data_IF_940648541230
#
_entry.id   IF_940648541230
#
_cell.length_a   1.000
_cell.length_b   1.000
_cell.length_c   1.000
_cell.angle_alpha   90.00
_cell.angle_beta   90.00
_cell.angle_gamma   90.00
#
_symmetry.space_group_name_H-M   'P 1'
#
loop_
_entity.id
_entity.type
_entity.pdbx_description
1 polymer ?
#
# COMPACT_ATOMS: atom_id res chain seq x y z
N UNK A 1 -34.94 53.57 52.38
CA UNK A 1 -35.40 52.39 51.45
C UNK A 1 -35.52 52.92 49.78
N UNK A 2 -34.72 53.00 48.96
CA UNK A 2 -34.06 51.49 48.68
C UNK A 2 -33.18 52.38 47.19
N UNK A 3 -31.87 52.49 47.25
CA UNK A 3 -30.73 52.83 46.08
C UNK A 3 -30.98 51.15 45.26
N UNK A 4 -31.92 51.60 43.99
CA UNK A 4 -31.97 50.85 42.90
C UNK A 4 -30.51 50.66 42.00
N UNK A 5 -29.60 49.52 42.18
CA UNK A 5 -27.93 49.34 41.76
C UNK A 5 -28.00 48.61 40.16
N UNK A 6 -28.01 49.64 39.29
CA UNK A 6 -27.96 49.00 37.99
C UNK A 6 -26.15 48.42 37.55
N UNK A 7 -26.10 47.06 37.87
CA UNK A 7 -25.49 46.63 37.28
C UNK A 7 -25.18 46.84 35.66
N UNK A 8 -24.13 47.79 35.55
CA UNK A 8 -23.84 47.58 34.52
C UNK A 8 -22.66 46.76 34.02
N UNK A 9 -23.29 46.29 32.63
CA UNK A 9 -22.29 44.75 32.21
C UNK A 9 -20.92 45.19 32.34
N UNK A 10 -20.33 44.53 32.88
CA UNK A 10 -18.75 44.83 32.96
C UNK A 10 -18.01 44.64 31.59
N UNK A 11 -17.04 45.41 31.42
CA UNK A 11 -16.49 45.46 29.55
C UNK A 11 -16.08 43.79 29.27
N UNK A 12 -15.81 42.94 30.40
CA UNK A 12 -15.08 41.87 30.12
C UNK A 12 -16.36 41.21 29.68
N UNK A 13 -17.66 40.70 30.19
CA UNK A 13 -18.79 40.18 29.98
C UNK A 13 -18.75 40.62 28.42
N UNK A 14 -18.86 41.72 28.12
CA UNK A 14 -19.31 42.62 26.40
C UNK A 14 -17.93 42.00 25.80
N UNK A 15 -16.60 42.11 26.10
CA UNK A 15 -15.54 41.22 25.10
C UNK A 15 -15.89 39.88 24.96
N UNK A 16 -16.01 39.19 26.16
CA UNK A 16 -16.50 37.55 25.98
C UNK A 16 -17.75 37.47 25.12
N UNK A 17 -18.41 38.14 25.28
CA UNK A 17 -19.80 37.52 24.16
C UNK A 17 -19.68 38.49 22.98
N UNK A 18 -18.56 39.29 22.88
CA UNK A 18 -18.54 40.00 21.20
C UNK A 18 -17.53 39.04 20.64
N UNK A 19 -16.17 38.46 21.29
CA UNK A 19 -15.57 37.23 20.61
C UNK A 19 -16.12 36.45 20.06
N UNK A 20 -16.97 35.43 21.00
CA UNK A 20 -18.24 34.54 21.01
C UNK A 20 -18.77 34.43 19.60
N UNK A 21 -19.99 35.75 19.45
CA UNK A 21 -20.86 35.95 18.42
C UNK A 21 -19.81 36.08 17.54
N UNK A 22 -18.87 36.89 17.32
CA UNK A 22 -17.57 37.30 15.94
C UNK A 22 -16.87 35.14 15.61
N UNK A 23 -16.70 34.63 16.67
CA UNK A 23 -16.29 32.91 16.29
C UNK A 23 -17.25 32.51 15.93
N UNK A 24 -18.40 32.55 16.37
CA UNK A 24 -19.69 31.64 15.92
C UNK A 24 -19.85 31.94 14.28
N UNK A 25 -20.20 33.67 14.26
CA UNK A 25 -20.21 33.97 12.53
C UNK A 25 -19.74 33.48 11.90
N UNK A 26 -17.86 33.53 12.13
CA UNK A 26 -16.76 32.69 11.42
C UNK A 26 -17.01 31.20 11.49
N UNK A 27 -17.34 30.80 11.96
CA UNK A 27 -17.36 29.21 12.20
C UNK A 27 -18.55 28.34 11.32
N UNK A 28 -20.28 29.30 11.44
CA UNK A 28 -20.93 28.79 10.63
C UNK A 28 -20.79 29.57 8.92
N UNK A 29 -19.94 30.75 8.91
CA UNK A 29 -19.65 30.93 7.19
C UNK A 29 -18.54 30.12 6.98
N UNK A 30 -17.51 29.29 7.26
CA UNK A 30 -16.73 28.45 7.01
C UNK A 30 -17.38 27.62 6.48
N UNK A 31 -18.54 26.63 7.76
CA UNK A 31 -19.29 25.61 7.12
C UNK A 31 -19.68 25.62 6.43
N UNK A 32 -20.59 27.48 5.86
CA UNK A 32 -21.73 27.31 4.56
C UNK A 32 -21.15 27.59 3.45
N UNK A 33 -19.60 27.79 3.40
CA UNK A 33 -18.71 28.04 2.45
C UNK A 33 -18.29 26.64 2.05
N UNK A 34 -18.08 25.67 3.22
CA UNK A 34 -17.32 24.76 2.61
C UNK A 34 -18.93 23.48 2.04
N UNK A 35 -20.09 23.87 2.56
CA UNK A 35 -20.78 23.37 1.71
C UNK A 35 -21.50 23.49 0.39
N UNK A 36 -21.55 24.96 0.04
CA UNK A 36 -21.17 25.59 -1.16
C UNK A 36 -19.90 25.05 -1.68
N UNK A 37 -19.03 24.83 -1.76
CA UNK A 37 -18.32 23.99 -2.63
C UNK A 37 -18.47 22.40 -2.65
N UNK A 38 -18.66 21.91 -1.28
CA UNK A 38 -19.12 20.93 -2.13
C UNK A 38 -20.25 20.33 -2.86
N UNK A 39 -21.04 21.59 -2.50
CA UNK A 39 -22.32 21.30 -3.92
C UNK A 39 -21.60 21.54 -4.87
N UNK A 40 -21.44 23.01 -5.15
CA UNK A 40 -20.78 22.64 -6.65
C UNK A 40 -19.87 21.75 -7.35
N UNK A 41 -18.79 21.27 -6.36
CA UNK A 41 -17.61 20.39 -6.87
C UNK A 41 -18.86 19.07 -7.24
N UNK A 42 -19.53 18.46 -6.99
CA UNK A 42 -20.23 17.39 -6.79
C UNK A 42 -21.59 17.53 -7.91
N UNK A 43 -22.01 18.75 -8.32
CA UNK A 43 -22.81 19.71 -9.33
C UNK A 43 -22.38 19.12 -10.60
N UNK A 44 -20.44 19.59 -10.33
CA UNK A 44 -20.05 20.29 -11.91
C UNK A 44 -18.79 19.26 -11.94
N UNK A 45 -18.97 17.72 -11.85
CA UNK A 45 -18.02 16.88 -12.20
C UNK A 45 -17.69 16.60 -13.41
N UNK A 46 -16.85 17.06 -14.33
CA UNK A 46 -16.44 16.77 -15.42
C UNK A 46 -16.74 15.22 -16.13
N UNK A 47 -17.78 14.93 -17.13
CA UNK A 47 -17.68 13.65 -17.56
C UNK A 47 -16.68 13.19 -18.51
N UNK A 48 -15.84 14.11 -18.12
CA UNK A 48 -14.29 13.20 -18.86
C UNK A 48 -13.42 12.93 -17.51
N UNK A 49 -13.57 13.49 -16.59
CA UNK A 49 -13.03 12.69 -15.20
C UNK A 49 -13.47 11.49 -14.87
N UNK A 50 -14.85 10.85 -15.36
CA UNK A 50 -15.82 9.44 -15.43
C UNK A 50 -15.63 8.85 -16.57
N UNK A 51 -15.20 9.10 -17.48
CA UNK A 51 -14.83 8.62 -18.26
C UNK A 51 -13.93 7.62 -18.48
N UNK A 52 -14.03 6.57 -19.42
CA UNK A 52 -12.98 5.72 -19.36
C UNK A 52 -11.78 6.46 -20.47
N UNK A 53 -10.14 6.22 -19.63
CA UNK A 53 -9.15 7.00 -20.35
C UNK A 53 -9.28 6.48 -21.47
N UNK A 54 -8.85 7.69 -22.71
CA UNK A 54 -8.69 6.83 -23.81
C UNK A 54 -7.38 5.76 -24.42
N UNK A 55 -6.93 4.90 -25.14
CA UNK A 55 -6.54 3.66 -24.84
C UNK A 55 -5.46 4.63 -25.07
N UNK A 56 -4.07 4.16 -24.43
CA UNK A 56 -3.01 4.99 -24.84
C UNK A 56 -2.09 4.23 -26.00
N UNK A 57 -1.65 5.43 -26.42
CA UNK A 57 -1.21 5.32 -27.85
C UNK A 57 0.07 3.87 -28.12
N UNK A 58 -0.69 2.84 -28.52
CA UNK A 58 -0.24 1.71 -29.03
C UNK A 58 0.85 1.17 -29.85
N UNK A 59 2.29 1.14 -29.68
CA UNK A 59 2.39 0.95 -31.09
C UNK A 59 3.41 -1.08 -31.10
N UNK A 60 2.35 -1.38 -31.63
CA UNK A 60 2.39 -3.04 -31.80
C UNK A 60 3.97 -3.50 -32.04
N UNK A 61 4.42 -3.04 -32.73
CA UNK A 61 5.95 -3.46 -33.41
C UNK A 61 7.00 -2.42 -32.45
N UNK A 62 7.03 -1.71 -32.02
CA UNK A 62 7.50 -0.96 -30.83
C UNK A 62 7.92 -1.81 -29.37
N UNK A 63 6.53 -2.09 -29.34
CA UNK A 63 6.41 -2.66 -27.56
C UNK A 63 5.72 -4.36 -27.66
N UNK A 64 6.13 -4.37 -28.87
CA UNK A 64 6.42 -6.44 -28.90
C UNK A 64 7.03 -6.97 -27.68
N UNK A 65 6.04 -7.50 -27.13
CA UNK A 65 6.51 -8.54 -25.81
C UNK A 65 6.69 -9.79 -25.59
N UNK A 66 7.37 -10.91 -25.53
CA UNK A 66 7.39 -12.14 -25.17
C UNK A 66 6.65 -12.88 -24.10
N UNK A 67 5.59 -12.81 -24.24
CA UNK A 67 4.45 -13.95 -23.44
C UNK A 67 4.99 -15.24 -22.92
N UNK A 68 5.57 -15.97 -21.82
CA UNK A 68 6.04 -16.93 -21.57
C UNK A 68 4.99 -17.48 -20.57
N UNK A 69 3.96 -18.45 -21.27
CA UNK A 69 2.69 -19.48 -21.00
C UNK A 69 3.05 -21.20 -20.30
N UNK A 70 2.99 -21.15 -18.84
CA UNK A 70 2.87 -22.11 -18.12
C UNK A 70 1.63 -22.67 -17.90
N UNK A 71 0.86 -24.03 -18.21
CA UNK A 71 -0.51 -24.03 -18.05
C UNK A 71 -0.50 -25.99 -17.93
N UNK A 72 -1.57 -26.75 -17.57
CA UNK A 72 -2.16 -27.68 -17.65
C UNK A 72 -1.38 -28.57 -16.48
N UNK A 73 -0.23 -27.96 -15.76
CA UNK A 73 0.37 -28.77 -14.67
C UNK A 73 0.49 -28.79 -13.37
N UNK A 74 -0.35 -27.80 -13.20
CA UNK A 74 -0.31 -27.33 -11.86
C UNK A 74 0.15 -26.23 -11.60
N UNK A 75 0.04 -25.47 -10.35
CA UNK A 75 0.71 -23.80 -10.05
C UNK A 75 2.69 -23.92 -10.04
N UNK A 76 3.05 -24.97 -9.56
CA UNK A 76 4.35 -25.13 -9.55
C UNK A 76 5.20 -25.51 -10.67
N UNK A 77 4.63 -26.78 -11.16
CA UNK A 77 5.06 -27.08 -13.08
C UNK A 77 4.65 -25.90 -13.73
N UNK A 78 3.72 -25.01 -13.96
CA UNK A 78 3.18 -24.21 -14.65
C UNK A 78 4.33 -22.97 -14.38
N UNK A 79 5.33 -22.67 -13.30
CA UNK A 79 6.72 -21.87 -12.73
C UNK A 79 7.57 -22.23 -13.67
N UNK A 80 7.48 -23.72 -13.58
CA UNK A 80 8.91 -24.53 -14.30
C UNK A 80 8.88 -23.95 -15.90
N UNK A 81 7.59 -24.22 -16.03
CA UNK A 81 7.60 -24.53 -17.67
C UNK A 81 7.63 -23.11 -18.47
N UNK A 82 7.10 -21.92 -17.45
CA UNK A 82 7.39 -20.64 -17.99
C UNK A 82 9.01 -19.88 -17.59
N UNK A 83 9.20 -20.58 -16.74
CA UNK A 83 10.70 -20.30 -16.60
C UNK A 83 11.99 -21.17 -17.46
N UNK A 84 11.65 -22.45 -17.65
CA UNK A 84 12.35 -23.56 -18.69
C UNK A 84 11.89 -22.16 -20.31
N UNK A 85 11.06 -21.61 -20.57
CA UNK A 85 10.69 -21.01 -22.06
C UNK A 85 11.33 -19.68 -21.67
N UNK A 86 11.75 -19.17 -20.19
CA UNK A 86 12.79 -18.28 -20.62
C UNK A 86 13.97 -18.62 -20.54
N UNK A 87 14.79 -19.60 -20.49
CA UNK A 87 16.02 -20.29 -20.31
C UNK A 87 16.65 -20.15 -18.96
N UNK A 88 15.68 -20.03 -17.77
CA UNK A 88 16.00 -20.24 -16.28
C UNK A 88 15.85 -19.14 -15.71
N UNK A 89 15.52 -18.87 -14.64
CA UNK A 89 15.85 -17.28 -13.75
C UNK A 89 17.12 -17.04 -13.64
N UNK A 90 18.06 -17.45 -13.70
CA UNK A 90 19.47 -16.54 -14.02
C UNK A 90 19.19 -15.98 -15.05
N UNK A 91 18.90 -15.71 -15.97
CA UNK A 91 18.43 -14.90 -17.21
C UNK A 91 17.99 -13.46 -16.87
N UNK A 92 17.45 -13.62 -15.74
CA UNK A 92 16.72 -11.94 -15.05
C UNK A 92 17.18 -12.12 -13.83
N UNK A 93 17.50 -13.11 -12.81
CA UNK A 93 18.52 -12.78 -11.70
C UNK A 93 20.03 -13.16 -11.53
N UNK A 94 20.60 -12.46 -11.62
CA UNK A 94 22.18 -12.30 -11.11
C UNK A 94 22.66 -13.15 -9.60
N UNK A 95 24.07 -13.62 -9.53
CA UNK A 95 24.04 -14.17 -8.47
C UNK A 95 24.48 -13.59 -7.03
N UNK A 96 24.16 -11.93 -7.13
CA UNK A 96 24.48 -11.20 -6.01
C UNK A 96 22.86 -10.14 -5.70
N UNK A 97 21.86 -10.48 -6.62
CA UNK A 97 21.08 -9.54 -6.79
C UNK A 97 20.30 -9.77 -5.48
N UNK A 98 19.87 -8.43 -4.95
CA UNK A 98 18.54 -8.36 -4.12
C UNK A 98 17.39 -8.73 -4.60
N UNK A 99 16.16 -10.23 -4.33
CA UNK A 99 15.49 -9.83 -5.41
C UNK A 99 13.74 -9.52 -4.22
N UNK A 100 13.21 -8.84 -4.65
CA UNK A 100 12.10 -8.76 -3.85
C UNK A 100 10.91 -9.00 -4.45
N UNK A 101 10.09 -10.16 -3.98
CA UNK A 101 9.21 -10.75 -4.52
C UNK A 101 7.90 -10.57 -4.07
N UNK A 102 6.53 -9.63 -5.04
CA UNK A 102 5.60 -9.23 -4.69
C UNK A 102 4.61 -10.47 -4.18
N UNK A 103 3.85 -10.88 -3.34
CA UNK A 103 2.64 -11.16 -3.11
C UNK A 103 1.69 -10.67 -2.86
N UNK A 104 0.19 -11.04 -3.08
CA UNK A 104 -1.27 -10.38 -3.00
C UNK A 104 -1.38 -11.95 -2.08
N UNK A 105 -2.12 -11.37 -0.46
CA UNK A 105 -2.69 -11.74 -0.02
C UNK A 105 -4.31 -11.00 0.37
N UNK A 106 -4.15 -10.03 -0.02
CA UNK A 106 -5.49 -8.69 0.42
C UNK A 106 -7.26 -9.71 0.84
N UNK A 107 -6.72 -10.86 -0.51
CA UNK A 107 -8.31 -11.40 -0.60
C UNK A 107 -8.43 -13.07 -0.72
N UNK A 108 -7.73 -13.35 0.82
CA UNK A 108 -7.59 -15.24 0.76
C UNK A 108 -8.40 -15.62 0.70
N UNK A 109 -9.73 -15.06 0.73
CA UNK A 109 -10.83 -15.80 0.32
C UNK A 109 -11.48 -15.87 -1.00
N UNK A 110 -11.18 -14.79 -1.71
CA UNK A 110 -11.02 -14.63 -3.17
C UNK A 110 -10.14 -14.98 -4.63
N UNK A 111 -8.64 -15.56 -3.25
CA UNK A 111 -7.57 -16.12 -3.75
C UNK A 111 -6.60 -15.37 -3.78
N UNK A 112 -5.59 -15.68 -3.02
CA UNK A 112 -4.22 -14.96 -3.34
C UNK A 112 -3.04 -15.76 -4.05
N UNK A 113 -2.09 -15.35 -3.98
CA UNK A 113 -0.94 -16.02 -4.93
C UNK A 113 -0.84 -16.85 -4.19
N UNK A 114 -0.51 -17.73 -5.27
CA UNK A 114 -0.34 -19.58 -5.08
C UNK A 114 1.10 -19.92 -4.33
N UNK A 115 1.16 -20.46 -2.90
CA UNK A 115 1.53 -20.92 -2.14
C UNK A 115 2.84 -21.32 -2.62
N UNK A 116 2.09 -22.96 -3.94
CA UNK A 116 3.07 -23.68 -4.69
C UNK A 116 3.75 -22.89 -5.71
N UNK A 117 3.51 -21.58 -6.27
CA UNK A 117 3.95 -20.79 -7.14
C UNK A 117 5.14 -20.25 -6.76
N UNK A 118 4.70 -19.48 -5.34
CA UNK A 118 5.51 -18.75 -4.72
C UNK A 118 6.47 -19.28 -4.30
N UNK A 119 6.52 -20.77 -3.66
CA UNK A 119 7.95 -21.66 -3.20
C UNK A 119 8.45 -21.93 -4.01
N UNK A 120 8.02 -22.58 -5.22
CA UNK A 120 8.60 -22.57 -6.75
C UNK A 120 9.58 -21.41 -7.34
N UNK A 121 8.93 -20.48 -7.50
CA UNK A 121 9.72 -19.22 -8.02
C UNK A 121 10.84 -18.76 -6.87
N UNK A 122 10.91 -18.91 -5.71
CA UNK A 122 11.90 -18.65 -4.99
C UNK A 122 12.80 -20.12 -4.95
N UNK A 123 12.62 -21.64 -4.67
CA UNK A 123 13.22 -22.52 -5.12
C UNK A 123 14.34 -22.18 -6.31
N UNK A 124 13.66 -21.49 -7.85
CA UNK A 124 14.43 -21.04 -9.03
C UNK A 124 15.54 -20.26 -8.51
N UNK A 125 15.05 -19.13 -7.56
CA UNK A 125 16.40 -18.15 -6.88
C UNK A 125 17.33 -18.89 -6.86
N UNK A 126 17.27 -19.65 -5.73
CA UNK A 126 18.19 -20.41 -4.76
C UNK A 126 18.89 -21.76 -5.56
N UNK A 127 17.97 -22.19 -6.35
CA UNK A 127 18.88 -23.14 -7.52
C UNK A 127 19.84 -22.30 -8.38
N UNK A 128 20.03 -20.98 -8.07
CA UNK A 128 21.10 -20.78 -9.32
C UNK A 128 22.76 -20.60 -8.48
N UNK A 129 23.47 -21.59 -9.14
CA UNK A 129 24.91 -21.96 -9.03
C UNK A 129 25.32 -20.69 -8.39
N UNK A 130 25.95 -20.81 -6.91
CA UNK A 130 26.66 -19.59 -6.45
C UNK A 130 25.87 -18.58 -6.32
N UNK A 131 24.46 -18.63 -5.86
CA UNK A 131 23.33 -17.32 -5.44
C UNK A 131 24.33 -16.93 -4.27
N UNK A 132 24.61 -15.51 -4.08
CA UNK A 132 24.98 -14.96 -2.54
C UNK A 132 24.04 -13.93 -2.10
N UNK A 133 23.04 -13.63 -3.25
CA UNK A 133 21.60 -12.21 -2.84
C UNK A 133 20.97 -13.17 -1.80
N UNK A 134 19.82 -12.12 -1.83
CA UNK A 134 18.38 -12.47 -0.72
C UNK A 134 17.47 -12.00 -1.29
N UNK A 135 16.84 -13.11 -0.81
CA UNK A 135 15.05 -13.07 -1.40
C UNK A 135 14.17 -12.22 -0.38
N UNK A 136 13.81 -11.07 -0.33
CA UNK A 136 12.49 -10.73 0.30
C UNK A 136 11.13 -10.84 -0.26
N UNK A 137 10.61 -11.69 0.34
CA UNK A 137 8.81 -12.04 -0.06
C UNK A 137 8.14 -10.33 0.99
N UNK A 138 7.96 -9.86 -0.04
CA UNK A 138 7.07 -9.06 0.32
C UNK A 138 5.63 -9.06 -0.06
N UNK A 139 4.27 -8.55 1.17
CA UNK A 139 3.09 -8.74 0.92
C UNK A 139 2.60 -7.44 1.01
N UNK A 140 1.41 -7.25 0.49
CA UNK A 140 0.83 -5.90 0.65
C UNK A 140 -0.66 -6.16 1.05
N UNK A 141 -1.03 -5.94 2.51
CA UNK A 141 -2.26 -5.89 3.24
C UNK A 141 -2.88 -4.98 3.25
N UNK A 142 -4.03 -4.74 2.52
CA UNK A 142 -5.30 -3.49 2.21
C UNK A 142 -6.37 -4.15 2.79
N UNK A 143 -6.35 -2.86 4.03
CA UNK A 143 -7.61 -2.35 5.11
C UNK A 143 -8.15 -3.94 6.06
N UNK A 144 -8.26 -3.12 6.95
CA UNK A 144 -9.41 -3.34 8.01
C UNK A 144 -10.43 -3.12 7.64
N UNK A 145 -11.66 -4.45 8.34
CA UNK A 145 -12.88 -3.71 8.75
C UNK A 145 -12.86 -3.68 10.20
N UNK A 146 -12.79 -2.37 10.51
CA UNK A 146 -13.88 -2.18 11.71
C UNK A 146 -14.76 -2.51 12.02
N UNK A 147 -15.56 -3.44 12.13
CA UNK A 147 -17.01 -3.83 12.22
C UNK A 147 -17.05 -3.96 13.79
N UNK A 148 -16.90 -2.90 14.41
CA UNK A 148 -16.89 -2.65 16.15
C UNK A 148 -18.43 -3.89 16.63
N UNK A 149 -18.90 -4.38 15.88
CA UNK A 149 -19.94 -5.41 16.32
C UNK A 149 -19.44 -6.74 16.46
N UNK A 150 -18.49 -6.98 16.15
CA UNK A 150 -17.69 -8.62 16.10
C UNK A 150 -16.06 -8.68 16.19
N UNK A 151 -15.92 -9.02 18.34
CA UNK A 151 -14.26 -9.27 18.36
C UNK A 151 -14.27 -10.47 17.26
N UNK A 152 -14.16 -10.34 16.23
CA UNK A 152 -13.19 -11.57 15.51
C UNK A 152 -11.63 -10.80 15.15
N UNK A 153 -10.89 -11.67 16.09
CA UNK A 153 -9.41 -11.13 15.58
C UNK A 153 -8.88 -11.61 14.69
N UNK A 154 -9.94 -12.78 14.22
CA UNK A 154 -9.32 -13.18 12.74
C UNK A 154 -9.95 -11.96 11.56
N UNK A 155 -10.28 -11.17 11.53
CA UNK A 155 -10.59 -10.61 10.41
C UNK A 155 -9.65 -9.00 10.19
N UNK A 156 -8.57 -9.25 11.00
CA UNK A 156 -7.34 -8.07 10.62
C UNK A 156 -6.51 -8.79 8.80
N UNK A 157 -5.87 -7.74 8.54
CA UNK A 157 -4.87 -7.67 7.46
C UNK A 157 -4.25 -8.52 7.37
N UNK A 158 -3.96 -9.71 8.16
CA UNK A 158 -2.48 -10.65 7.89
C UNK A 158 -3.06 -12.18 7.63
N UNK A 159 -4.73 -12.07 7.43
CA UNK A 159 -5.13 -13.88 7.29
C UNK A 159 -4.68 -14.73 6.27
N UNK A 160 -3.97 -14.27 5.13
CA UNK A 160 -3.59 -15.29 4.40
C UNK A 160 -2.10 -15.59 4.69
N UNK A 161 -1.73 -14.89 5.72
CA UNK A 161 -0.56 -15.41 6.58
C UNK A 161 -0.63 -16.35 7.93
N UNK A 162 -1.73 -15.87 8.45
CA UNK A 162 -1.88 -16.26 9.76
C UNK A 162 -2.99 -17.42 9.79
N UNK A 163 -4.10 -17.21 8.89
CA UNK A 163 -5.19 -17.82 8.52
C UNK A 163 -5.06 -18.56 7.61
N UNK A 164 -5.67 -20.38 8.19
CA UNK A 164 -5.77 -21.33 6.73
C UNK A 164 -6.57 -20.62 5.49
N UNK A 165 -6.84 -20.94 4.29
CA UNK A 165 -6.96 -20.87 3.53
C UNK A 165 -7.22 -22.39 2.62
N UNK A 166 -8.14 -22.35 2.12
CA UNK A 166 -8.67 -23.59 0.79
C UNK A 166 -8.44 -23.62 -0.51
N UNK A 167 -7.90 -22.11 -0.58
CA UNK A 167 -7.33 -21.61 -2.48
C UNK A 167 -6.18 -21.80 -2.00
N UNK A 168 -5.75 -21.75 -3.35
CA UNK A 168 -4.28 -21.25 -3.64
C UNK A 168 -3.10 -21.98 -2.62
N UNK A 169 -3.19 -22.82 -2.06
CA UNK A 169 -2.00 -23.32 -1.32
C UNK A 169 -2.00 -25.04 -1.32
N UNK A 170 -1.31 -25.19 -2.43
CA UNK A 170 -1.27 -26.24 -3.33
C UNK A 170 -0.05 -27.30 -2.89
N UNK A 171 0.65 -26.80 -1.82
CA UNK A 171 1.69 -27.76 -1.06
C UNK A 171 1.10 -28.41 -0.31
N UNK A 172 1.15 -29.85 -0.24
CA UNK A 172 1.08 -30.96 0.58
C UNK A 172 1.18 -30.47 2.21
N UNK A 173 0.63 -30.78 3.08
CA UNK A 173 0.31 -30.45 4.43
C UNK A 173 0.43 -28.74 4.67
N UNK A 174 0.28 -28.03 3.99
CA UNK A 174 0.62 -26.17 4.09
C UNK A 174 -1.02 -26.21 4.20
N UNK A 175 -1.70 -25.09 4.92
CA UNK A 175 -2.79 -24.25 4.45
C UNK A 175 -2.61 -22.96 4.53
N UNK A 176 -1.76 -22.29 4.74
CA UNK A 176 -1.39 -20.68 4.16
C UNK A 176 -0.03 -20.22 3.71
N UNK A 177 -0.90 -19.03 2.94
CA UNK A 177 0.61 -18.38 2.96
C UNK A 177 2.02 -18.54 3.65
N UNK A 178 1.93 -18.02 5.49
CA UNK A 178 2.88 -18.37 6.22
C UNK A 178 3.55 -19.49 6.07
N UNK A 179 3.46 -20.40 5.31
CA UNK A 179 4.02 -21.88 5.79
C UNK A 179 4.83 -21.85 5.26
N UNK A 180 4.95 -20.48 3.92
CA UNK A 180 6.82 -20.58 3.51
C UNK A 180 7.75 -20.07 4.64
N UNK A 181 7.05 -19.29 5.55
CA UNK A 181 8.40 -18.46 6.43
C UNK A 181 8.67 -19.56 7.30
N UNK A 182 8.13 -20.83 8.10
CA UNK A 182 9.11 -21.84 8.74
C UNK A 182 9.59 -22.51 8.07
N UNK A 183 9.18 -22.97 6.44
CA UNK A 183 9.83 -23.62 5.65
C UNK A 183 11.17 -23.20 4.99
N UNK A 184 11.41 -21.92 4.70
CA UNK A 184 12.67 -21.15 3.91
C UNK A 184 13.47 -21.05 5.45
N UNK A 185 13.09 -20.69 6.72
CA UNK A 185 13.70 -20.71 7.83
C UNK A 185 14.46 -21.88 8.26
N UNK A 186 14.15 -23.02 7.81
CA UNK A 186 14.21 -24.59 8.40
C UNK A 186 15.28 -24.98 7.60
N UNK A 187 15.28 -24.22 6.27
CA UNK A 187 16.54 -24.21 5.47
C UNK A 187 17.88 -23.72 5.20
N UNK A 188 17.55 -22.93 6.25
CA UNK A 188 18.67 -21.29 6.45
C UNK A 188 18.80 -20.82 5.14
N UNK A 189 17.96 -20.51 3.87
CA UNK A 189 17.57 -19.99 2.96
C UNK A 189 17.98 -18.25 3.20
N UNK A 190 18.52 -18.10 2.53
CA UNK A 190 18.49 -16.59 2.70
C UNK A 190 17.39 -15.93 2.07
N UNK A 191 15.95 -16.15 2.82
CA UNK A 191 14.74 -15.56 2.48
C UNK A 191 14.34 -14.81 3.60
N UNK A 192 13.68 -13.92 3.53
CA UNK A 192 12.96 -13.15 4.31
C UNK A 192 11.86 -12.63 4.00
N UNK A 193 11.14 -12.52 4.80
CA UNK A 193 9.30 -11.78 4.70
C UNK A 193 9.37 -10.43 5.58
N UNK A 194 8.29 -9.51 4.93
CA UNK A 194 8.28 -8.19 5.08
C UNK A 194 7.01 -7.59 4.98
N UNK A 195 6.10 -7.12 5.87
CA UNK A 195 5.23 -6.18 5.84
C UNK A 195 5.15 -4.84 5.14
N UNK A 196 4.01 -4.77 4.48
CA UNK A 196 3.91 -3.65 3.54
C UNK A 196 2.15 -3.78 4.04
N UNK A 197 1.70 -2.74 5.50
CA UNK A 197 0.42 -2.59 5.93
C UNK A 197 -0.07 -1.27 5.43
N UNK A 198 -0.79 -1.17 4.55
CA UNK A 198 -1.39 -0.15 3.14
C UNK A 198 -2.75 0.09 3.81
N UNK A 199 -3.04 0.45 4.92
CA UNK A 199 -4.26 0.76 5.85
C UNK A 199 -4.48 2.39 5.79
N UNK A 200 -5.74 2.80 6.19
CA UNK A 200 -5.97 4.34 6.28
C UNK A 200 -5.87 4.64 7.75
N UNK A 201 -6.17 5.77 8.47
CA UNK A 201 -5.81 6.23 9.98
C UNK A 201 -6.42 4.57 10.61
N UNK A 202 -4.68 3.89 11.05
CA UNK A 202 -4.97 2.67 11.44
C UNK A 202 -4.79 2.63 12.76
N UNK A 203 -5.88 2.52 13.30
CA UNK A 203 -5.43 1.58 15.11
C UNK A 203 -4.85 -0.14 15.09
N UNK A 204 -4.31 -0.18 13.93
CA UNK A 204 -3.61 -1.52 13.93
C UNK A 204 -2.19 -1.52 13.85
N UNK A 205 -1.73 -0.57 14.04
CA UNK A 205 0.00 -0.27 14.35
C UNK A 205 0.18 -1.14 15.51
N UNK A 206 -0.85 -1.60 15.98
CA UNK A 206 -1.01 -2.99 17.18
C UNK A 206 -1.31 -3.84 16.89
N UNK A 207 -2.04 -4.68 15.58
CA UNK A 207 -2.40 -5.41 15.12
C UNK A 207 -1.27 -6.44 14.30
N UNK A 208 -0.89 -7.40 14.68
CA UNK A 208 0.72 -7.93 14.20
C UNK A 208 0.18 -8.93 12.92
N UNK A 209 1.02 -8.42 11.99
CA UNK A 209 1.07 -9.92 11.04
C UNK A 209 1.74 -11.02 11.52
N UNK A 210 1.97 -11.97 10.97
CA UNK A 210 2.91 -12.82 11.51
C UNK A 210 4.20 -12.63 12.23
N UNK A 211 4.28 -11.31 12.48
CA UNK A 211 5.44 -10.46 13.66
C UNK A 211 4.65 -9.93 14.43
N UNK A 212 4.64 -10.85 15.68
CA UNK A 212 3.76 -10.20 16.69
C UNK A 212 4.04 -9.08 17.94
N UNK A 213 5.52 -8.92 16.90
CA UNK A 213 6.27 -8.08 17.68
C UNK A 213 6.47 -6.57 17.03
N UNK A 214 6.02 -6.39 15.82
CA UNK A 214 5.84 -5.62 14.49
C UNK A 214 7.78 -4.82 14.41
N UNK A 215 8.08 -6.06 14.77
CA UNK A 215 9.89 -6.07 13.92
C UNK A 215 9.93 -5.55 13.07
N UNK A 216 9.06 -6.14 11.65
CA UNK A 216 9.35 -5.89 10.30
C UNK A 216 7.78 -5.53 9.86
N UNK A 217 8.16 -4.15 9.27
CA UNK A 217 7.10 -4.21 8.46
C UNK A 217 6.55 -2.44 7.93
N UNK A 218 6.18 -2.54 6.97
CA UNK A 218 6.11 -0.49 7.06
C UNK A 218 4.17 -0.41 6.81
N UNK A 219 4.27 0.35 7.98
CA UNK A 219 2.30 0.38 8.27
C UNK A 219 2.17 2.09 8.16
N UNK A 220 1.49 2.23 6.98
CA UNK A 220 0.61 3.10 6.64
C UNK A 220 -0.57 3.68 7.44
N UNK A 221 -0.78 4.99 7.53
CA UNK A 221 -1.41 5.44 8.61
C UNK A 221 -1.52 5.86 10.18
N UNK A 222 0.23 5.61 9.99
CA UNK A 222 0.49 6.17 12.10
C UNK A 222 1.04 7.70 12.28
N UNK A 223 0.30 8.29 11.77
CA UNK A 223 0.78 9.58 11.97
C UNK A 223 2.20 9.84 12.17
N UNK A 224 3.45 8.73 11.59
CA UNK A 224 4.61 9.35 11.21
C UNK A 224 4.60 9.69 9.97
N UNK A 225 4.29 9.89 9.05
CA UNK A 225 4.05 10.31 7.74
C UNK A 225 5.01 10.31 6.91
N UNK A 226 5.22 10.95 6.04
CA UNK A 226 6.40 10.84 5.07
C UNK A 226 7.53 10.40 5.86
N UNK A 227 8.13 9.66 4.98
CA UNK A 227 9.82 9.59 5.63
C UNK A 227 10.78 11.01 5.36
N UNK A 228 10.94 11.62 6.08
CA UNK A 228 11.68 12.77 6.20
C UNK A 228 13.26 12.27 5.44
N UNK A 229 13.39 13.64 4.54
CA UNK A 229 14.97 13.68 4.09
C UNK A 229 16.26 13.90 5.30
N UNK A 230 16.86 12.55 4.64
CA UNK A 230 17.70 12.68 5.39
C UNK A 230 17.49 11.35 6.61
N UNK A 231 15.94 10.89 6.50
CA UNK A 231 15.74 10.13 7.56
C UNK A 231 16.05 8.65 7.25
N UNK A 232 16.81 7.57 7.64
CA UNK A 232 17.18 6.49 7.67
C UNK A 232 16.36 5.41 7.93
N UNK A 233 14.91 5.74 8.56
CA UNK A 233 13.97 4.54 9.03
C UNK A 233 13.00 3.96 7.49
N UNK A 234 12.42 3.13 8.18
CA UNK A 234 11.19 2.17 7.28
C UNK A 234 9.83 3.44 7.29
N UNK A 235 9.66 2.39 5.92
CA UNK A 235 8.00 3.79 5.67
C UNK A 235 7.69 4.09 4.26
N UNK A 236 6.59 4.75 4.05
CA UNK A 236 6.59 5.33 2.73
C UNK A 236 7.08 6.31 2.74
N UNK A 237 7.97 7.11 1.56
CA UNK A 237 8.18 8.54 0.65
C UNK A 237 6.68 8.67 0.07
N UNK A 238 6.28 10.18 0.14
CA UNK A 238 5.78 11.14 -0.55
C UNK A 238 6.47 12.15 -0.90
N UNK A 239 6.31 12.08 -2.30
CA UNK A 239 7.11 12.99 -3.43
C UNK A 239 5.69 14.21 -4.12
N UNK A 240 5.68 14.76 -3.07
CA UNK A 240 4.21 16.09 -3.48
C UNK A 240 5.13 16.77 -4.77
N UNK A 241 6.53 16.87 -5.73
CA UNK A 241 6.70 17.86 -6.47
C UNK A 241 5.98 16.62 -7.69
N UNK A 242 5.77 15.70 -7.09
CA UNK A 242 5.90 14.36 -8.40
C UNK A 242 4.24 13.90 -8.30
N UNK A 243 3.51 14.93 -8.35
CA UNK A 243 1.85 14.48 -8.46
C UNK A 243 1.17 14.47 -9.44
N UNK A 244 0.04 13.22 -9.72
CA UNK A 244 -0.71 12.88 -10.61
C UNK A 244 -2.05 13.70 -10.45
N UNK A 245 -2.39 14.72 -11.16
CA UNK A 245 -3.27 15.96 -10.99
C UNK A 245 -4.33 15.65 -12.05
N UNK A 246 -5.84 15.45 -12.09
CA UNK A 246 -6.54 15.40 -12.80
C UNK A 246 -7.73 16.41 -12.48
N UNK A 247 -8.17 17.07 -13.52
CA UNK A 247 -9.74 18.37 -13.26
C UNK A 247 -11.09 17.02 -12.82
N UNK A 248 -11.27 17.44 -11.95
CA UNK A 248 -12.39 16.45 -11.36
C UNK A 248 -13.90 17.72 -11.61
N UNK A 249 -13.71 18.76 -11.39
CA UNK A 249 -14.90 19.52 -11.47
C UNK A 249 -14.53 21.05 -11.72
N UNK A 250 -15.55 22.12 -12.05
CA UNK A 250 -15.31 23.03 -12.22
C UNK A 250 -14.18 23.89 -11.49
N UNK A 251 -14.31 23.26 -10.02
CA UNK A 251 -13.42 24.02 -8.95
C UNK A 251 -12.38 22.97 -8.06
N UNK A 252 -12.68 21.87 -8.30
CA UNK A 252 -11.30 20.46 -7.79
C UNK A 252 -10.90 20.21 -8.98
N UNK A 253 -9.45 19.43 -8.25
CA UNK A 253 -8.92 18.63 -8.90
C UNK A 253 -8.95 17.33 -8.12
N UNK A 254 -9.05 16.24 -8.51
CA UNK A 254 -8.44 14.88 -7.95
C UNK A 254 -6.68 14.74 -7.88
N UNK A 255 -5.99 14.91 -7.27
CA UNK A 255 -4.46 14.75 -7.08
C UNK A 255 -3.91 13.59 -6.36
N UNK A 256 -3.23 13.03 -6.39
CA UNK A 256 -2.09 11.78 -5.63
C UNK A 256 -0.86 12.15 -5.80
N UNK A 257 -0.21 12.03 -4.69
CA UNK A 257 1.47 11.97 -4.94
C UNK A 257 2.21 10.58 -5.46
N UNK A 258 3.12 10.52 -5.98
CA UNK A 258 4.21 9.49 -6.42
C UNK A 258 4.30 8.84 -4.70
N UNK A 259 4.06 7.88 -4.58
CA UNK A 259 4.65 7.09 -2.93
C UNK A 259 5.61 5.98 -3.58
N UNK A 260 6.47 5.04 -2.76
CA UNK A 260 6.95 4.06 -2.72
C UNK A 260 7.39 3.83 -1.11
N UNK A 261 7.48 2.28 -0.89
CA UNK A 261 8.10 1.95 0.26
C UNK A 261 10.01 2.29 0.46
N UNK A 262 10.15 2.22 1.56
CA UNK A 262 11.66 1.88 2.00
C UNK A 262 11.21 0.78 2.91
N UNK A 263 12.60 0.26 3.72
CA UNK A 263 12.27 -1.03 3.80
C UNK A 263 13.35 -1.44 4.18
N UNK A 264 13.69 -2.18 5.71
CA UNK A 264 14.81 -2.68 6.31
C UNK A 264 14.84 -3.95 6.41
N UNK A 265 15.83 -5.23 5.06
CA UNK A 265 15.78 -6.52 5.09
C UNK A 265 16.24 -7.09 6.40
N UNK A 266 15.20 -8.04 7.44
CA UNK A 266 15.44 -9.00 8.44
C UNK A 266 16.91 -9.54 8.46
N UNK A 267 16.99 -10.20 6.98
CA UNK A 267 18.42 -10.92 6.68
C UNK A 267 19.54 -9.92 6.96
N UNK A 268 19.63 -9.13 6.87
CA UNK A 268 20.73 -8.71 6.53
C UNK A 268 21.22 -6.91 6.71
N UNK A 269 19.90 -6.86 6.94
CA UNK A 269 20.06 -5.17 7.83
C UNK A 269 19.89 -4.03 6.47
N UNK A 270 19.86 -5.02 5.03
CA UNK A 270 20.40 -3.95 4.12
C UNK A 270 18.89 -3.63 3.71
N UNK A 271 18.35 -1.78 3.01
CA UNK A 271 17.91 -0.71 3.16
C UNK A 271 17.46 -1.32 1.65
N UNK A 272 15.97 -1.36 1.53
CA UNK A 272 15.78 -1.43 0.12
C UNK A 272 14.77 -0.18 0.14
N UNK A 273 15.14 0.63 -0.86
CA UNK A 273 14.21 1.91 -1.42
C UNK A 273 13.91 1.31 -2.67
N UNK A 274 12.61 1.60 -3.20
CA UNK A 274 12.02 1.18 -4.64
C UNK A 274 12.40 1.80 -5.56
N UNK A 275 12.63 3.14 -4.86
CA UNK A 275 13.47 4.48 -6.19
C UNK A 275 15.02 4.48 -5.95
N UNK A 276 15.65 4.21 -5.10
CA UNK A 276 17.13 4.75 -5.07
C UNK A 276 18.14 3.15 -5.29
N UNK A 277 17.11 2.12 -4.73
CA UNK A 277 17.91 0.76 -5.09
C UNK A 277 18.18 -0.12 -3.94
N UNK A 278 19.17 -0.83 -3.98
CA UNK A 278 19.90 -1.18 -2.30
C UNK A 278 20.76 -0.31 -1.74
N UNK A 279 20.96 -0.62 -0.20
CA UNK A 279 21.11 1.14 0.22
C UNK A 279 22.05 0.03 1.63
N UNK A 280 22.72 0.60 2.36
CA UNK A 280 23.82 -0.04 3.46
C UNK A 280 23.68 1.41 4.31
N UNK A 281 23.45 0.99 5.57
CA UNK A 281 23.36 2.13 6.83
C UNK A 281 25.09 2.19 7.21
N UNK A 282 25.40 3.19 7.12
CA UNK A 282 27.11 4.06 7.51
C UNK A 282 26.83 5.10 8.07
N UNK A 283 27.62 5.13 9.35
CA UNK A 283 27.38 6.14 10.17
C UNK A 283 26.68 6.96 10.29
N UNK A 284 25.25 6.24 10.53
CA UNK A 284 23.74 6.72 10.70
C UNK A 284 22.92 7.22 9.21
N UNK A 285 23.98 7.19 8.17
CA UNK A 285 23.93 7.93 6.94
C UNK A 285 23.49 6.58 5.92
N UNK A 286 22.28 6.69 4.86
CA UNK A 286 22.63 5.59 3.46
C UNK A 286 23.02 5.91 2.46
N UNK A 287 23.91 5.33 2.53
CA UNK A 287 24.73 5.16 0.80
C UNK A 287 24.47 3.79 -0.05
N UNK A 288 24.75 4.07 -1.17
CA UNK A 288 24.59 2.80 -2.27
C UNK A 288 25.55 1.51 -1.61
N UNK A 289 24.84 0.70 -1.60
CA UNK A 289 25.66 -0.67 -1.24
C UNK A 289 26.33 -1.74 -2.48
N UNK A 290 25.38 -0.62 -3.85
CA UNK A 290 26.25 -1.38 -4.98
C UNK A 290 25.38 -2.87 -5.35
N UNK A 291 24.87 -3.63 -4.96
CA UNK A 291 23.71 -4.96 -5.43
C UNK A 291 22.69 -4.60 -6.50
N UNK A 292 22.39 -5.00 -7.38
CA UNK A 292 21.35 -4.83 -7.85
C UNK A 292 19.78 -5.62 -7.03
N UNK A 293 19.04 -4.47 -7.55
CA UNK A 293 17.90 -4.64 -7.19
C UNK A 293 16.58 -5.17 -8.06
N UNK A 294 16.30 -6.78 -7.70
CA UNK A 294 14.84 -7.28 -8.58
C UNK A 294 13.76 -6.76 -8.25
N UNK A 295 12.80 -7.04 -8.63
CA UNK A 295 11.62 -6.79 -8.40
C UNK A 295 10.70 -7.73 -9.33
N UNK A 296 10.11 -9.05 -8.55
CA UNK A 296 9.18 -9.96 -9.23
C UNK A 296 7.83 -9.92 -8.95
N UNK A 297 6.91 -9.35 -9.87
CA UNK A 297 5.21 -9.07 -9.26
C UNK A 297 4.63 -10.47 -9.53
N UNK A 298 4.52 -11.46 -8.61
CA UNK A 298 3.48 -12.73 -8.19
C UNK A 298 1.89 -12.29 -8.34
N UNK A 299 0.99 -11.34 -9.43
CA UNK A 299 0.19 -10.55 -9.01
C UNK A 299 -0.93 -11.75 -9.27
N UNK A 300 -1.90 -11.68 -8.01
CA UNK A 300 -2.97 -12.90 -9.02
C UNK A 300 -4.30 -12.25 -9.83
N UNK A 301 -4.99 -13.08 -10.52
CA UNK A 301 -6.14 -12.15 -11.33
C UNK A 301 -7.27 -12.80 -10.40
N UNK A 302 -7.62 -11.63 -9.25
CA UNK A 302 -8.80 -11.38 -9.07
C UNK A 302 -10.46 -10.78 -9.83
N UNK A 303 -11.72 -10.97 -9.58
CA UNK A 303 -12.43 -10.85 -9.86
C UNK A 303 -12.83 -10.11 -8.50
N UNK A 304 -13.54 -8.90 -8.50
CA UNK A 304 -14.16 -7.90 -7.36
C UNK A 304 -15.43 -7.22 -7.96
N UNK A 305 -16.82 -8.15 -7.99
CA UNK A 305 -17.58 -7.81 -8.27
C UNK A 305 -18.01 -6.34 -9.20
N UNK A 306 -18.09 -5.70 -9.00
CA UNK A 306 -18.85 -4.06 -9.98
C UNK A 306 -18.04 -3.76 -10.73
N UNK A 307 -16.45 -3.82 -10.04
CA UNK A 307 -15.43 -3.76 -11.11
C UNK A 307 -14.77 -4.88 -12.08
N UNK A 308 -15.33 -6.08 -11.47
CA UNK A 308 -15.01 -7.30 -12.61
C UNK A 308 -13.09 -7.46 -12.62
N UNK A 309 -12.82 -7.97 -13.27
CA UNK A 309 -11.12 -8.44 -13.34
C UNK A 309 -10.21 -7.37 -12.37
N UNK A 310 -9.57 -7.11 -11.39
CA UNK A 310 -9.04 -6.47 -11.04
C UNK A 310 -7.73 -6.60 -10.29
N UNK A 311 -7.16 -8.13 -10.23
CA UNK A 311 -5.34 -8.36 -9.53
C UNK A 311 -5.05 -7.84 -10.29
N UNK A 312 -4.73 -7.64 -11.79
CA UNK A 312 -3.69 -6.76 -12.41
C UNK A 312 -3.82 -5.49 -11.85
N UNK A 313 -4.98 -4.96 -12.00
CA UNK A 313 -4.93 -3.44 -11.44
C UNK A 313 -4.61 -3.03 -10.39
N UNK A 314 -4.76 -3.76 -9.17
CA UNK A 314 -4.50 -3.72 -7.78
C UNK A 314 -3.35 -4.18 -7.30
N UNK A 315 -1.77 -4.84 -8.70
CA UNK A 315 -0.92 -5.79 -8.24
C UNK A 315 -0.11 -4.46 -7.65
N UNK A 316 0.11 -2.85 -7.96
CA UNK A 316 0.96 -1.98 -8.04
C UNK A 316 0.20 -1.60 -5.82
N UNK A 317 -0.75 -2.09 -5.51
CA UNK A 317 -0.96 -1.39 -4.01
C UNK A 317 -0.18 -2.38 -3.29
N UNK A 318 0.08 -1.72 -2.19
CA UNK A 318 1.76 -2.10 -0.88
C UNK A 318 2.77 -1.27 -1.69
N UNK A 319 3.31 -1.16 -3.25
CA UNK A 319 3.90 -0.29 -3.63
C UNK A 319 3.66 1.24 -3.19
N UNK A 320 2.45 1.38 -3.30
CA UNK A 320 2.18 2.84 -3.50
C UNK A 320 1.18 2.97 -2.44
N UNK A 321 1.69 3.66 -1.39
CA UNK A 321 1.24 4.20 -0.13
C UNK A 321 0.02 4.61 0.04
N UNK A 322 -1.49 3.54 0.60
CA UNK A 322 -2.72 3.91 0.34
C UNK A 322 -3.05 5.18 1.90
N UNK A 323 -1.99 4.96 2.30
CA UNK A 323 -2.30 6.37 3.39
C UNK A 323 -2.04 7.43 3.22
N UNK A 324 -1.36 8.09 1.50
CA UNK A 324 -1.21 9.31 1.13
C UNK A 324 -2.68 9.47 0.36
N UNK A 325 -3.38 10.34 1.35
CA UNK A 325 -4.56 11.34 0.68
C UNK A 325 -6.24 11.02 1.39
N UNK A 326 -6.89 10.43 0.64
CA UNK A 326 -8.51 10.29 1.34
C UNK A 326 -8.63 9.67 2.86
N UNK A 327 -7.63 8.82 2.80
CA UNK A 327 -7.19 7.68 4.25
C UNK A 327 -6.50 8.19 4.89
N UNK A 328 -5.50 9.03 4.85
CA UNK A 328 -4.47 9.51 5.65
C UNK A 328 -4.83 10.72 6.63
N UNK A 329 -4.48 10.26 7.50
CA UNK A 329 -4.21 11.55 8.80
C UNK A 329 -3.56 12.71 8.82
N UNK A 330 -2.24 12.67 8.31
CA UNK A 330 -0.95 13.72 7.89
C UNK A 330 -1.59 15.15 7.15
N UNK A 331 -1.33 16.08 8.08
CA UNK A 331 -1.71 17.78 7.52
C UNK A 331 -1.20 17.65 6.05
N UNK A 332 -0.48 16.97 5.58
CA UNK A 332 0.33 17.03 4.20
C UNK A 332 -0.29 16.64 2.84
N UNK A 333 -1.30 15.62 3.29
CA UNK A 333 -2.05 14.70 2.43
C UNK A 333 -3.09 15.55 2.20
N UNK A 334 -4.00 16.63 3.34
CA UNK A 334 -5.12 17.53 3.17
C UNK A 334 -5.66 17.83 1.45
N UNK A 335 -6.10 16.99 1.23
CA UNK A 335 -6.38 17.54 -0.27
C UNK A 335 -6.17 16.74 -1.52
N UNK A 336 -5.71 15.46 -1.03
CA UNK A 336 -4.88 14.54 -1.73
C UNK A 336 -5.78 13.37 -1.94
N UNK A 337 -6.09 12.61 -2.59
CA UNK A 337 -6.35 10.66 -3.07
C UNK A 337 -5.52 9.95 -2.90
N UNK A 338 -5.51 9.05 -2.06
CA UNK A 338 -4.84 7.64 -2.60
C UNK A 338 -5.28 6.91 -3.82
N UNK A 339 -4.47 6.22 -4.38
CA UNK A 339 -4.34 5.64 -5.62
C UNK A 339 -5.88 4.91 -5.66
N UNK A 340 -5.65 4.15 -4.64
CA UNK A 340 -6.88 3.50 -4.48
C UNK A 340 -8.74 4.27 -4.54
N UNK A 341 -8.42 5.44 -4.18
CA UNK A 341 -9.88 6.30 -4.23
C UNK A 341 -10.13 7.35 -5.36
N UNK A 342 -8.71 7.05 -6.44
CA UNK A 342 -8.19 8.40 -7.00
C UNK A 342 -9.59 8.99 -8.08
N UNK A 343 -10.25 7.79 -8.46
CA UNK A 343 -11.24 7.87 -9.14
C UNK A 343 -12.78 7.86 -8.76
N UNK A 344 -13.14 8.04 -7.64
CA UNK A 344 -13.86 7.73 -6.91
C UNK A 344 -14.96 9.34 -7.28
N UNK A 345 -16.05 8.98 -8.11
CA UNK A 345 -16.96 10.02 -8.57
C UNK A 345 -17.87 10.39 -7.12
N UNK A 346 -18.04 9.68 -6.50
CA UNK A 346 -19.26 9.61 -5.05
C UNK A 346 -18.48 10.71 -3.65
N UNK A 347 -19.92 10.86 -3.15
CA UNK A 347 -19.28 11.40 -1.35
C UNK A 347 -18.10 10.32 -1.03
N UNK A 348 -17.65 10.38 -0.23
CA UNK A 348 -16.86 9.54 0.71
C UNK A 348 -18.03 9.12 1.52
N UNK A 349 -17.70 7.52 1.47
CA UNK A 349 -19.15 7.20 2.68
C UNK A 349 -18.55 7.71 3.62
N UNK A 350 -19.71 8.25 5.02
CA UNK A 350 -19.93 8.44 6.13
C UNK A 350 -18.92 7.52 6.42
N UNK A 351 -17.49 7.11 7.48
CA UNK A 351 -17.58 5.88 7.81
C UNK A 351 -18.30 6.24 9.50
#
# INVERSE_FOLDING_TARGET
>A
MSHEHQRGLSRRTLLIGGGAAVAGLGAATFVLRKKIKNFIDKRTVLASFSATPPLVPHDAEREKTTLYVGKDGGPAANVDTALSRLGGMNKVIGVDDVVVIKVSAQWWNQGMTNVASVKRAIEHILEIPGFKGEVVVFENTHFHFPDKKVDDPARGLTRAWTHPSDRNVDVPGWNKLGDLVPHFAGLNAPVSFYGLVDGGGSDLAGDPWFDPEHTHGVYGGDDRGPISAGEARDGYHWDFDKVFRLRRSRIAHAQTPLTWPRFTSPRSGLVVDLKDGVMRRENGALVKDGRPLKFINMTTANEHGSTGFTGACKSPMGLLDMSAGALGNHPRVAGYQSVHYFGRTGRPHPE
#
